data_IF_721094012709
#
_entry.id   IF_721094012709
#
_cell.length_a   1.000
_cell.length_b   1.000
_cell.length_c   1.000
_cell.angle_alpha   90.00
_cell.angle_beta   90.00
_cell.angle_gamma   90.00
#
_symmetry.space_group_name_H-M   'P 1'
#
loop_
_entity.id
_entity.type
_entity.pdbx_description
1 polymer ?
#
# COMPACT_ATOMS: atom_id res chain seq x y z
N UNK A 1 21.25 10.89 -16.04
CA UNK A 1 20.70 9.70 -15.65
C UNK A 1 21.47 8.87 -14.86
N UNK A 2 21.95 8.60 -13.30
CA UNK A 2 22.78 8.09 -12.74
C UNK A 2 22.42 6.30 -12.86
N UNK A 3 23.18 6.26 -13.87
CA UNK A 3 23.22 4.53 -13.98
C UNK A 3 23.21 3.65 -12.92
N UNK A 4 22.33 2.98 -12.39
CA UNK A 4 22.03 1.94 -11.74
C UNK A 4 21.45 2.01 -10.59
N UNK A 5 20.85 3.20 -9.86
CA UNK A 5 20.28 3.37 -8.70
C UNK A 5 18.74 2.67 -8.98
N UNK A 6 18.61 1.52 -8.15
CA UNK A 6 17.11 0.86 -7.93
C UNK A 6 16.27 0.97 -7.09
N UNK A 7 15.41 1.86 -7.38
CA UNK A 7 13.89 2.34 -6.21
C UNK A 7 13.62 0.78 -5.39
N UNK A 8 13.72 1.22 -4.07
CA UNK A 8 12.98 0.15 -3.03
C UNK A 8 11.34 0.49 -3.00
N UNK A 9 10.72 -0.08 -3.22
CA UNK A 9 9.11 0.36 -3.24
C UNK A 9 8.19 -0.62 -1.59
N UNK A 10 8.26 -0.50 -0.59
CA UNK A 10 7.05 -1.37 0.28
C UNK A 10 5.68 -1.37 -0.06
N UNK A 11 5.24 -2.69 -0.37
CA UNK A 11 4.21 -3.11 -1.03
C UNK A 11 3.08 -3.43 0.44
N UNK A 12 2.27 -2.88 0.82
CA UNK A 12 1.20 -2.94 1.99
C UNK A 12 0.13 -3.44 1.26
N UNK A 13 0.08 -4.84 1.83
CA UNK A 13 -1.65 -5.05 1.77
C UNK A 13 -2.16 -4.62 3.05
N UNK A 14 -3.28 -4.08 2.91
CA UNK A 14 -4.14 -3.91 3.80
C UNK A 14 -5.54 -5.18 4.13
N UNK A 15 -5.50 -6.30 3.59
CA UNK A 15 -5.86 -7.36 3.90
C UNK A 15 -5.13 -8.51 4.12
N UNK A 16 -5.76 -9.10 5.34
CA UNK A 16 -5.19 -10.13 6.38
C UNK A 16 -5.67 -11.36 5.71
N UNK A 17 -6.68 -11.37 5.05
CA UNK A 17 -7.03 -13.18 4.56
C UNK A 17 -5.77 -13.59 3.71
N UNK A 18 -5.35 -14.95 3.91
CA UNK A 18 -4.78 -15.67 3.06
C UNK A 18 -5.28 -15.61 1.85
N UNK A 19 -6.55 -15.46 1.43
CA UNK A 19 -6.65 -15.28 -0.41
C UNK A 19 -6.90 -13.97 -0.85
N UNK A 20 -6.33 -13.33 -0.55
CA UNK A 20 -6.81 -11.92 -0.75
C UNK A 20 -6.18 -11.49 -2.13
N UNK A 21 -7.16 -10.77 -2.67
CA UNK A 21 -7.33 -10.09 -3.73
C UNK A 21 -5.96 -9.26 -3.92
N UNK A 22 -5.62 -8.35 -2.72
CA UNK A 22 -5.15 -7.30 -2.93
C UNK A 22 -3.80 -7.37 -2.56
N UNK A 23 -3.09 -9.16 -2.05
CA UNK A 23 -2.61 -9.36 -2.09
C UNK A 23 -1.45 -9.57 -3.08
N UNK A 24 -2.51 -10.69 -4.07
CA UNK A 24 -2.30 -11.12 -5.63
C UNK A 24 -2.15 -9.75 -6.49
N UNK A 25 -3.04 -9.01 -6.33
CA UNK A 25 -2.28 -7.30 -6.98
C UNK A 25 -1.19 -7.09 -6.72
N UNK A 26 -0.42 -7.01 -5.60
CA UNK A 26 1.04 -6.38 -4.97
C UNK A 26 1.57 -7.62 -5.88
N UNK A 27 1.32 -8.92 -6.01
CA UNK A 27 2.56 -10.41 -6.39
C UNK A 27 2.45 -9.52 -7.89
N UNK A 28 1.47 -9.29 -8.41
CA UNK A 28 1.21 -8.96 -9.77
C UNK A 28 2.18 -7.20 -10.03
N UNK A 29 2.05 -6.80 -9.63
CA UNK A 29 2.96 -5.15 -9.49
C UNK A 29 4.59 -5.74 -9.48
N UNK A 30 4.59 -6.77 -8.49
CA UNK A 30 6.11 -7.40 -8.26
C UNK A 30 6.28 -7.97 -9.97
N UNK A 31 5.38 -8.56 -10.51
CA UNK A 31 5.84 -9.64 -12.13
C UNK A 31 5.89 -8.14 -12.80
N UNK A 32 5.18 -7.33 -12.70
CA UNK A 32 4.97 -5.97 -13.32
C UNK A 32 6.24 -4.63 -13.41
N UNK A 33 6.91 -4.65 -12.05
CA UNK A 33 8.11 -3.97 -12.00
C UNK A 33 8.92 -4.08 -13.48
N UNK A 34 8.79 -2.45 -13.54
CA UNK A 34 10.01 -1.71 -14.04
C UNK A 34 11.74 -1.92 -14.16
N UNK A 35 12.13 -1.77 -14.92
CA UNK A 35 13.54 -1.80 -14.71
C UNK A 35 13.89 -0.67 -13.96
N UNK A 36 14.93 -0.81 -12.27
CA UNK A 36 15.01 0.09 -11.66
C UNK A 36 13.98 0.45 -10.56
N UNK A 37 12.68 -0.69 -10.58
CA UNK A 37 11.88 -0.67 -9.11
C UNK A 37 11.94 -1.83 -8.48
N UNK A 38 12.35 -2.02 -7.38
CA UNK A 38 11.87 -3.36 -6.65
C UNK A 38 10.38 -3.32 -5.59
N UNK A 39 10.18 -4.06 -5.45
CA UNK A 39 8.67 -4.00 -4.85
C UNK A 39 9.03 -5.33 -3.24
N UNK A 40 9.32 -5.09 -2.83
CA UNK A 40 9.38 -5.89 -1.32
C UNK A 40 7.65 -5.66 -0.73
N UNK A 41 6.91 -6.50 -0.41
CA UNK A 41 5.49 -7.09 0.15
C UNK A 41 6.10 -7.65 1.27
N UNK A 42 5.62 -6.20 2.39
CA UNK A 42 5.37 -6.57 3.72
C UNK A 42 4.54 -7.75 3.79
N UNK A 43 5.07 -8.66 4.88
CA UNK A 43 4.54 -9.72 5.88
C UNK A 43 2.86 -9.71 6.05
N UNK A 44 2.88 -8.53 6.54
CA UNK A 44 1.49 -8.03 6.80
C UNK A 44 1.47 -7.44 8.05
N UNK A 45 0.18 -7.21 8.85
CA UNK A 45 -0.07 -6.46 10.16
C UNK A 45 -0.38 -6.79 11.49
N UNK A 46 -0.53 -8.63 11.09
CA UNK A 46 -1.00 -9.48 12.18
C UNK A 46 -0.33 -9.54 13.23
N UNK A 47 -1.51 -8.98 14.56
CA UNK A 47 -0.94 -9.58 16.11
C UNK A 47 -0.31 -7.71 16.57
N UNK A 48 -0.73 -6.53 15.72
CA UNK A 48 -0.84 -5.44 16.05
C UNK A 48 -1.94 -5.10 16.94
N UNK A 49 -1.87 -4.60 18.31
CA UNK A 49 -2.99 -4.93 19.19
C UNK A 49 -3.38 -3.09 18.75
N UNK A 50 -4.89 -3.09 19.09
CA UNK A 50 -5.66 -2.23 19.14
C UNK A 50 -5.09 -0.83 19.76
N UNK A 51 -4.43 0.12 19.04
CA UNK A 51 -4.10 1.44 19.49
C UNK A 51 -4.47 1.92 20.55
N UNK A 52 -3.95 1.98 21.63
CA UNK A 52 -4.53 2.59 23.19
C UNK A 52 -3.33 3.69 23.97
N UNK A 53 -4.10 4.70 23.74
CA UNK A 53 -2.68 5.94 24.18
C UNK A 53 -2.06 5.79 25.96
N UNK A 54 -2.54 4.96 26.60
CA UNK A 54 -1.98 4.21 27.80
C UNK A 54 -1.21 3.00 27.46
N UNK A 55 -1.38 2.33 26.80
CA UNK A 55 -1.07 0.78 26.96
C UNK A 55 0.52 1.55 25.76
N UNK A 56 0.88 2.57 25.11
CA UNK A 56 2.02 3.21 24.77
C UNK A 56 2.65 3.80 25.56
N UNK A 57 1.96 4.39 26.48
CA UNK A 57 3.11 5.21 27.72
C UNK A 57 3.15 4.69 28.55
N UNK A 58 2.39 2.97 28.94
CA UNK A 58 3.51 1.70 29.88
C UNK A 58 3.95 1.36 29.12
N UNK A 59 3.86 0.43 27.85
CA UNK A 59 4.49 -0.49 27.17
C UNK A 59 5.36 0.15 26.30
N UNK A 60 5.38 1.23 25.41
CA UNK A 60 5.80 1.74 24.88
C UNK A 60 5.43 1.28 23.02
N UNK A 61 6.07 1.29 21.95
CA UNK A 61 5.55 0.98 20.79
C UNK A 61 6.46 -0.03 20.41
N UNK A 62 4.92 -1.35 20.12
CA UNK A 62 5.25 -2.69 20.18
C UNK A 62 6.19 -3.12 18.50
N UNK A 63 6.80 -3.94 18.96
CA UNK A 63 8.20 -4.24 18.36
C UNK A 63 7.77 -4.31 16.74
N UNK A 64 6.40 -5.29 16.32
CA UNK A 64 5.74 -5.55 14.89
C UNK A 64 5.39 -3.80 14.40
N UNK A 65 5.44 -3.00 14.72
CA UNK A 65 5.14 -1.39 14.85
C UNK A 65 6.56 -0.69 14.10
N UNK A 66 7.82 -1.04 15.19
CA UNK A 66 8.90 -0.51 15.25
C UNK A 66 10.11 -1.16 13.84
N UNK A 67 9.14 -2.19 13.66
CA UNK A 67 9.56 -3.33 12.02
C UNK A 67 8.67 -2.42 10.85
N UNK A 68 8.00 -2.44 10.63
CA UNK A 68 7.17 -1.78 9.71
C UNK A 68 7.76 -0.21 9.30
N UNK A 69 7.79 0.67 10.69
CA UNK A 69 8.13 2.28 10.77
C UNK A 69 9.65 2.01 9.95
N UNK A 70 10.65 0.99 10.32
CA UNK A 70 11.76 1.10 9.86
C UNK A 70 11.65 1.10 8.23
N UNK A 71 11.01 -0.47 8.10
CA UNK A 71 11.18 -0.65 6.39
C UNK A 71 10.63 0.70 5.66
N UNK A 72 9.56 1.16 6.39
CA UNK A 72 8.95 2.25 5.52
C UNK A 72 9.82 3.38 5.44
N UNK A 73 10.59 3.64 5.88
CA UNK A 73 12.08 4.16 6.29
C UNK A 73 12.49 4.35 5.34
N UNK A 74 13.13 3.34 5.32
CA UNK A 74 14.18 2.76 4.13
C UNK A 74 13.99 2.56 2.70
N UNK A 75 11.91 2.53 2.67
CA UNK A 75 11.75 2.54 1.42
C UNK A 75 11.65 3.85 0.75
N UNK A 76 12.06 3.67 -0.57
CA UNK A 76 12.07 4.70 -1.31
C UNK A 76 10.58 5.54 -1.41
N UNK A 77 9.60 4.74 -1.66
CA UNK A 77 8.04 4.48 -1.48
C UNK A 77 7.47 3.54 -1.32
N UNK A 78 5.62 3.88 -1.08
CA UNK A 78 4.93 2.94 -0.07
C UNK A 78 3.72 2.56 -1.80
N UNK A 79 3.81 1.39 -1.79
CA UNK A 79 2.43 1.09 -2.94
C UNK A 79 1.50 0.62 -2.02
N UNK A 80 0.56 0.86 -1.56
CA UNK A 80 -0.80 0.22 -0.72
C UNK A 80 -2.05 -0.28 -1.54
N UNK A 81 -2.02 -1.41 -1.45
CA UNK A 81 -2.64 -2.29 -1.93
C UNK A 81 -4.08 -2.19 -0.95
N UNK A 82 -5.50 -1.58 -0.58
CA UNK A 82 -6.50 -1.51 -0.05
C UNK A 82 -7.55 -2.31 -0.11
N UNK A 83 -7.93 -3.02 0.46
CA UNK A 83 -9.84 -3.43 0.52
C UNK A 83 -10.63 -2.27 0.88
N UNK A 84 -11.83 -2.33 0.36
CA UNK A 84 -12.65 -1.59 0.91
C UNK A 84 -13.66 -2.46 1.43
N UNK A 85 -13.56 -1.98 3.05
CA UNK A 85 -15.10 -2.37 3.93
C UNK A 85 -15.87 -1.40 4.58
N UNK A 86 -16.82 -1.46 4.41
CA UNK A 86 -18.28 -0.86 4.82
C UNK A 86 -17.89 0.56 3.88
N UNK A 87 -17.67 0.57 2.91
CA UNK A 87 -17.04 1.68 2.51
C UNK A 87 -16.15 2.81 2.60
N UNK A 88 -14.86 1.82 3.07
CA UNK A 88 -14.03 2.50 4.08
C UNK A 88 -12.82 1.76 4.14
N UNK A 89 -11.78 2.55 4.49
CA UNK A 89 -10.32 1.67 4.74
C UNK A 89 -10.25 0.48 5.42
N UNK A 90 -9.50 -0.19 5.56
CA UNK A 90 -10.33 -1.83 6.50
C UNK A 90 -9.36 -1.31 8.23
N UNK A 91 -10.38 -1.68 9.08
CA UNK A 91 -9.83 -1.46 10.57
C UNK A 91 -8.42 -1.64 11.04
N UNK A 92 -8.42 -2.53 10.54
CA UNK A 92 -6.84 -3.51 10.90
C UNK A 92 -5.71 -2.48 10.47
N UNK A 93 -5.78 -2.11 9.00
CA UNK A 93 -4.59 -1.17 8.49
C UNK A 93 -4.97 -0.30 9.12
N UNK A 94 -5.74 0.37 9.15
CA UNK A 94 -5.76 2.09 9.98
C UNK A 94 -5.41 2.14 11.20
N UNK A 95 -5.78 1.19 12.10
CA UNK A 95 -4.99 0.84 12.85
C UNK A 95 -3.54 0.67 13.49
N UNK A 96 -3.11 -0.60 12.17
CA UNK A 96 -1.52 -0.69 11.69
C UNK A 96 -0.86 1.23 12.22
N UNK A 97 -1.46 1.90 10.61
CA UNK A 97 -1.11 3.32 10.68
C UNK A 97 -1.29 3.96 12.02
N UNK A 98 -2.55 4.11 12.98
CA UNK A 98 -2.41 4.56 13.80
C UNK A 98 -1.23 4.32 14.76
N UNK A 99 -0.85 3.67 14.95
CA UNK A 99 0.30 3.13 15.59
C UNK A 99 1.31 4.24 15.16
N UNK A 100 1.96 3.76 13.94
CA UNK A 100 3.04 4.55 12.34
C UNK A 100 2.68 5.35 12.93
N UNK A 101 1.94 6.59 13.31
CA UNK A 101 1.80 7.86 13.20
C UNK A 101 2.22 8.41 14.55
N UNK A 102 2.69 7.85 15.74
CA UNK A 102 3.36 8.25 16.68
C UNK A 102 4.34 8.68 16.60
N UNK A 103 4.82 8.70 17.54
CA UNK A 103 6.42 9.22 17.71
C UNK A 103 7.39 8.90 16.57
N UNK A 104 7.94 9.60 16.06
CA UNK A 104 9.05 9.36 14.53
C UNK A 104 8.11 8.78 13.66
N UNK A 105 7.04 9.05 13.12
CA UNK A 105 5.98 8.72 12.08
C UNK A 105 7.43 8.71 10.73
N UNK A 106 7.08 7.97 9.72
CA UNK A 106 7.89 7.46 8.79
C UNK A 106 7.22 8.16 7.11
N UNK A 107 5.84 9.21 7.81
CA UNK A 107 5.29 9.07 6.32
C UNK A 107 5.38 11.23 5.99
N UNK A 108 6.24 11.58 6.44
CA UNK A 108 6.37 12.77 6.29
C UNK A 108 7.29 13.00 4.75
N UNK A 109 6.47 13.45 3.88
CA UNK A 109 7.31 13.67 2.29
C UNK A 109 7.59 12.05 1.54
N UNK A 110 7.07 10.91 2.19
CA UNK A 110 6.96 9.64 1.36
C UNK A 110 5.98 9.59 0.62
N UNK A 111 6.86 9.19 -0.57
CA UNK A 111 5.61 9.09 -1.68
C UNK A 111 4.91 7.98 -2.01
N UNK A 112 4.06 7.53 -2.20
CA UNK A 112 2.88 6.48 -1.59
C UNK A 112 2.30 6.55 -3.20
N UNK A 113 1.89 5.40 -3.60
CA UNK A 113 0.53 5.03 -4.74
C UNK A 113 0.06 4.02 -4.50
N UNK A 114 -1.88 3.57 -4.78
CA UNK A 114 -2.58 3.21 -3.86
C UNK A 114 -3.00 2.62 -5.21
N UNK A 115 -3.76 0.95 -4.79
CA UNK A 115 -4.53 0.26 -5.47
C UNK A 115 -5.39 -0.68 -5.12
N UNK A 116 -6.25 -1.14 -5.63
CA UNK A 116 -6.97 -2.57 -4.84
C UNK A 116 -8.53 -3.11 -5.84
N UNK A 117 -8.59 -4.12 -5.02
CA UNK A 117 -9.65 -5.01 -5.49
C UNK A 117 -10.74 -5.17 -4.77
N UNK A 118 -12.19 -5.26 -5.00
CA UNK A 118 -12.99 -5.73 -4.38
C UNK A 118 -14.20 -6.70 -5.08
N UNK A 119 -15.04 -7.52 -4.69
CA UNK A 119 -16.06 -8.34 -5.15
C UNK A 119 -17.43 -6.97 -5.68
N UNK A 120 -17.01 -5.79 -5.59
CA UNK A 120 -18.05 -4.61 -5.45
C UNK A 120 -17.75 -4.39 -6.93
N UNK A 121 -18.81 -3.66 -7.24
CA UNK A 121 -18.43 -3.07 -8.90
C UNK A 121 -17.13 -1.80 -9.04
N UNK A 122 -17.68 -0.71 -7.89
CA UNK A 122 -16.60 -0.06 -7.56
C UNK A 122 -15.28 -0.21 -7.47
N UNK A 123 -14.87 -1.50 -7.18
CA UNK A 123 -13.61 -1.32 -6.47
C UNK A 123 -13.37 -1.28 -5.14
N UNK A 124 -12.19 -0.16 -5.06
CA UNK A 124 -11.85 0.41 -3.90
C UNK A 124 -12.12 2.16 -3.81
N UNK A 125 -12.65 2.42 -4.10
CA UNK A 125 -12.62 3.78 -4.57
C UNK A 125 -12.56 4.40 -3.33
N UNK A 126 -13.97 4.16 -2.76
CA UNK A 126 -14.03 5.25 -1.27
C UNK A 126 -12.93 5.43 -0.39
N UNK A 127 -11.89 3.29 -0.36
CA UNK A 127 -11.74 3.67 0.56
C UNK A 127 -9.66 4.36 0.11
N UNK A 128 -10.37 4.53 -0.79
CA UNK A 128 -8.58 5.07 -2.02
C UNK A 128 -8.66 7.00 -1.20
N UNK A 129 -9.71 7.20 -1.46
CA UNK A 129 -9.96 8.45 -1.37
C UNK A 129 -9.82 8.57 0.39
N UNK A 130 -9.82 7.78 1.48
CA UNK A 130 -10.06 8.28 2.63
C UNK A 130 -8.96 7.93 3.27
N UNK A 131 -7.74 7.01 2.18
CA UNK A 131 -6.35 6.56 2.64
C UNK A 131 -5.73 8.17 1.95
N UNK A 132 -6.04 8.57 1.11
CA UNK A 132 -5.21 9.91 0.74
C UNK A 132 -5.72 11.01 1.37
N UNK A 133 -6.95 11.01 1.89
CA UNK A 133 -7.44 12.30 3.18
C UNK A 133 -6.54 11.42 4.56
N UNK A 134 -6.34 10.51 4.98
CA UNK A 134 -5.90 10.37 6.75
C UNK A 134 -4.83 9.98 6.39
N UNK A 135 -3.61 10.17 5.45
CA UNK A 135 -2.19 10.12 4.87
C UNK A 135 -1.81 11.76 4.52
N UNK A 136 -2.82 12.35 4.25
CA UNK A 136 -2.39 13.68 4.31
C UNK A 136 -2.05 14.60 5.16
N UNK A 137 -2.79 14.20 6.37
CA UNK A 137 -2.47 14.61 7.64
C UNK A 137 -0.98 14.18 8.30
N UNK A 138 -0.44 13.14 7.88
CA UNK A 138 0.88 12.44 7.92
C UNK A 138 1.71 13.39 7.08
N UNK A 139 1.68 14.02 6.36
CA UNK A 139 2.23 14.93 5.05
C UNK A 139 2.87 13.40 4.14
N UNK A 140 2.09 12.59 4.10
CA UNK A 140 2.77 11.13 2.92
C UNK A 140 1.87 12.31 1.26
N UNK A 141 3.10 11.95 0.35
CA UNK A 141 2.62 12.54 -1.22
C UNK A 141 1.89 11.28 -1.87
N UNK A 142 0.43 11.36 -2.03
CA UNK A 142 0.34 10.41 -3.33
C UNK A 142 0.43 10.88 -4.20
N UNK A 143 0.72 9.36 -5.45
CA UNK A 143 0.73 9.65 -6.57
C UNK A 143 -0.62 10.06 -6.84
N UNK A 144 -1.08 11.06 -7.81
CA UNK A 144 -2.69 11.68 -8.20
C UNK A 144 -3.04 10.46 -9.14
N UNK A 145 -2.15 10.33 -10.15
CA UNK A 145 -2.69 9.13 -11.45
C UNK A 145 -1.86 8.28 -11.88
N UNK A 146 -2.07 7.29 -12.45
CA UNK A 146 -3.32 6.83 -12.71
C UNK A 146 -4.04 6.21 -11.08
N UNK A 147 -5.26 6.10 -11.00
CA UNK A 147 -5.75 5.21 -10.33
C UNK A 147 -6.57 3.97 -10.37
N UNK A 148 -6.19 3.12 -9.67
CA UNK A 148 -6.43 1.60 -10.14
C UNK A 148 -7.43 0.94 -8.92
N UNK A 149 -8.70 0.66 -9.57
CA UNK A 149 -9.98 0.34 -9.31
C UNK A 149 -10.62 -0.86 -9.72
N UNK A 150 -10.07 -2.31 -8.86
CA UNK A 150 -9.81 -3.13 -9.59
C UNK A 150 -11.69 -4.27 -8.82
N UNK A 151 -13.08 -3.34 -9.65
CA UNK A 151 -14.08 -3.75 -9.52
C UNK A 151 -14.39 -5.30 -9.83
N UNK A 152 -15.59 -6.26 -9.00
CA UNK A 152 -15.61 -7.59 -9.85
C UNK A 152 -14.86 -8.22 -9.65
N UNK A 153 -13.88 -8.25 -8.33
CA UNK A 153 -12.60 -8.56 -8.65
C UNK A 153 -13.10 -10.72 -8.93
N UNK A 154 -13.66 -11.11 -8.26
CA UNK A 154 -14.28 -12.45 -7.86
C UNK A 154 -14.21 -13.24 -10.12
N UNK A 155 -14.29 -11.81 -10.82
CA UNK A 155 -14.28 -12.51 -12.47
C UNK A 155 -13.04 -12.31 -13.02
N UNK A 156 -12.35 -11.52 -12.24
CA UNK A 156 -11.01 -11.52 -12.61
C UNK A 156 -9.37 -11.91 -12.27
N UNK A 157 -10.19 -12.93 -11.11
CA UNK A 157 -8.93 -13.94 -11.00
C UNK A 157 -9.64 -14.88 -10.92
N UNK A 158 -8.32 -16.39 -11.71
CA UNK A 158 -8.79 -17.59 -11.31
C UNK A 158 -8.83 -18.38 -10.51
N UNK A 159 -9.65 -19.80 -10.91
CA UNK A 159 -9.36 -20.46 -9.74
C UNK A 159 -7.67 -20.58 -8.49
N UNK A 160 -6.73 -20.33 -9.57
CA UNK A 160 -5.41 -20.49 -8.87
C UNK A 160 -5.07 -19.43 -8.05
N UNK A 161 -5.86 -18.38 -8.37
CA UNK A 161 -6.17 -16.66 -7.64
C UNK A 161 -4.96 -15.62 -8.90
N UNK A 162 -4.53 -16.20 -10.14
CA UNK A 162 -4.02 -15.98 -11.27
C UNK A 162 -5.20 -14.16 -11.36
N UNK A 163 -4.35 -13.02 -11.74
CA UNK A 163 -5.30 -12.11 -12.17
C UNK A 163 -4.89 -11.45 -13.56
N UNK A 164 -5.94 -12.18 -14.03
CA UNK A 164 -6.48 -12.70 -15.64
C UNK A 164 -6.84 -11.34 -16.72
N UNK A 165 -7.34 -10.20 -15.94
CA UNK A 165 -7.88 -8.92 -16.35
C UNK A 165 -6.28 -8.23 -17.46
N UNK A 166 -6.64 -8.52 -18.49
CA UNK A 166 -5.35 -8.08 -19.38
C UNK A 166 -5.45 -6.35 -19.38
N UNK A 167 -6.72 -5.59 -19.41
CA UNK A 167 -6.38 -4.15 -19.15
C UNK A 167 -5.90 -3.83 -17.53
N UNK A 168 -6.30 -4.39 -16.83
CA UNK A 168 -6.12 -4.61 -15.06
C UNK A 168 -4.47 -4.24 -15.08
N UNK A 169 -4.10 -5.65 -15.87
CA UNK A 169 -2.32 -5.66 -15.93
C UNK A 169 -2.12 -4.50 -16.10
N UNK A 170 -1.96 -3.80 -17.43
CA UNK A 170 -1.80 -3.21 -18.14
C UNK A 170 -1.63 -2.01 -17.47
N UNK A 171 -2.73 -1.49 -16.49
CA UNK A 171 -2.78 -0.30 -15.66
C UNK A 171 -1.86 0.05 -14.78
N UNK A 172 -1.92 -1.43 -14.02
CA UNK A 172 -1.18 -1.88 -12.85
C UNK A 172 0.64 -1.04 -13.73
N UNK A 173 0.73 -1.88 -14.39
CA UNK A 173 2.46 -1.36 -15.31
C UNK A 173 2.26 -0.05 -15.46
N UNK A 174 1.45 0.96 -16.26
CA UNK A 174 1.35 2.61 -16.10
C UNK A 174 1.39 2.81 -15.18
N UNK A 175 1.00 2.83 -13.58
CA UNK A 175 1.06 2.97 -12.17
C UNK A 175 2.06 2.72 -12.16
N UNK A 176 2.48 1.40 -12.16
CA UNK A 176 4.65 1.34 -11.72
C UNK A 176 5.28 2.20 -12.26
N UNK A 177 5.04 2.79 -13.43
CA UNK A 177 5.85 3.33 -14.43
C UNK A 177 5.79 4.86 -13.95
N UNK A 178 4.47 5.07 -13.54
CA UNK A 178 4.37 6.38 -12.89
C UNK A 178 4.78 6.65 -11.37
N UNK A 179 4.84 5.62 -11.07
CA UNK A 179 5.35 6.32 -9.80
C UNK A 179 6.87 6.07 -9.42
N UNK A 180 7.33 4.98 -10.27
CA UNK A 180 8.58 5.24 -10.18
C UNK A 180 9.36 6.86 -10.77
N UNK A 181 8.64 7.32 -12.10
CA UNK A 181 9.06 8.57 -11.92
C UNK A 181 8.67 9.70 -10.86
N UNK A 182 7.57 9.62 -10.46
CA UNK A 182 6.80 10.07 -8.82
C UNK A 182 8.35 10.28 -7.80
N UNK A 183 8.19 9.29 -7.47
CA UNK A 183 9.29 8.63 -6.30
C UNK A 183 10.60 9.77 -6.46
N UNK A 184 11.48 9.84 -7.66
CA UNK A 184 12.10 10.62 -8.08
C UNK A 184 12.25 12.32 -8.23
N UNK A 185 10.58 12.58 -8.30
CA UNK A 185 10.31 13.88 -8.46
C UNK A 185 10.00 14.37 -7.00
N UNK A 186 9.83 13.50 -6.23
CA UNK A 186 9.01 14.34 -4.66
C UNK A 186 10.33 13.94 -3.70
N UNK A 187 10.78 12.59 -3.63
CA UNK A 187 12.09 12.58 -2.42
C UNK A 187 12.35 13.98 -2.71
N UNK A 188 13.36 13.98 -1.44
CA UNK A 188 13.76 15.06 -1.15
C UNK A 188 15.17 14.97 -0.29
#
# INVERSE_FOLDING_TARGET
>A
MSDGEVLKVLGICGSLRTGSYNRRLLEVAQELAPDGLEIEIYKGHHGFPVYNADDEERDGIPAPVVELREMIREADGVLLASPEYNFSMPGGLKNAFDWLSRENQPFTHKPMAIMGASIGPVGTARSQYHWRQSMAALGAIFLPRPEIFVGSAAKKFDEDGTFTDEIGRKLIGDLLVAFQKWILQVRV
#
